data_IF_248484859897
#
_entry.id   IF_248484859897
#
_cell.length_a   1.000
_cell.length_b   1.000
_cell.length_c   1.000
_cell.angle_alpha   90.00
_cell.angle_beta   90.00
_cell.angle_gamma   90.00
#
_symmetry.space_group_name_H-M   'P 1'
#
loop_
_entity.id
_entity.type
_entity.pdbx_description
1 polymer ?
#
# COMPACT_ATOMS: atom_id res chain seq x y z
N UNK A 1 0.90 -6.44 6.22
CA UNK A 1 2.03 -6.89 7.41
C UNK A 1 3.34 -5.74 7.78
N UNK A 2 2.79 -5.21 8.61
CA UNK A 2 3.42 -3.78 9.14
C UNK A 2 4.80 -4.41 9.49
N UNK A 3 5.90 -4.22 8.75
CA UNK A 3 6.93 -4.98 8.79
C UNK A 3 7.90 -4.46 10.23
N UNK A 4 8.83 -5.07 10.55
CA UNK A 4 10.25 -3.78 11.56
C UNK A 4 10.23 -2.97 11.02
N UNK A 5 10.85 -2.69 9.22
CA UNK A 5 11.24 -1.52 9.47
C UNK A 5 10.42 -0.32 8.77
N UNK A 6 9.08 -0.75 8.66
CA UNK A 6 7.47 0.32 8.96
C UNK A 6 7.29 0.73 10.50
N UNK A 7 7.54 0.07 11.60
CA UNK A 7 7.27 0.18 12.74
C UNK A 7 8.55 0.97 13.08
N UNK A 8 10.11 1.10 12.62
CA UNK A 8 11.33 1.82 12.73
C UNK A 8 10.78 3.50 12.08
N UNK A 9 10.17 3.19 11.05
CA UNK A 9 9.91 4.68 10.45
C UNK A 9 8.55 5.22 10.94
N UNK A 10 7.65 4.33 11.95
CA UNK A 10 6.61 5.45 12.75
C UNK A 10 6.94 5.57 13.58
N UNK A 11 7.76 5.23 14.14
CA UNK A 11 8.11 5.53 15.52
C UNK A 11 9.07 6.65 15.71
N UNK A 12 9.70 6.11 14.67
CA UNK A 12 10.74 8.06 14.35
C UNK A 12 9.73 8.76 13.92
N UNK A 13 8.49 8.74 13.53
CA UNK A 13 7.62 9.96 12.94
C UNK A 13 6.94 10.44 14.03
N UNK A 14 6.49 9.22 14.88
CA UNK A 14 5.95 9.69 16.80
C UNK A 14 6.91 10.63 16.96
N UNK A 15 7.84 10.58 17.44
CA UNK A 15 9.19 11.65 17.72
C UNK A 15 9.53 12.60 17.20
N UNK A 16 9.10 12.82 16.06
CA UNK A 16 8.99 14.24 15.14
C UNK A 16 7.73 15.05 15.03
N UNK A 17 6.75 14.24 15.77
CA UNK A 17 5.36 14.53 15.92
C UNK A 17 5.09 14.99 17.42
N UNK A 18 6.11 14.93 18.11
CA UNK A 18 5.72 15.13 19.88
C UNK A 18 5.72 17.07 19.99
N UNK A 19 4.67 17.46 20.42
CA UNK A 19 4.70 18.48 20.69
C UNK A 19 4.74 18.74 22.50
N UNK A 20 5.77 19.29 22.86
CA UNK A 20 6.15 19.74 24.43
C UNK A 20 5.31 20.79 24.85
N UNK A 21 4.34 21.25 24.39
CA UNK A 21 3.35 22.63 24.73
C UNK A 21 2.13 21.72 25.21
N UNK A 22 1.64 20.07 24.48
CA UNK A 22 1.03 19.43 25.09
C UNK A 22 0.84 18.03 25.45
N UNK A 23 2.70 17.71 25.60
CA UNK A 23 2.91 16.75 26.14
C UNK A 23 2.08 15.58 25.44
N UNK A 24 1.88 15.73 24.23
CA UNK A 24 1.66 14.39 23.04
C UNK A 24 1.94 14.39 21.58
N UNK A 25 2.02 13.25 21.57
CA UNK A 25 2.16 12.87 19.81
C UNK A 25 1.69 12.75 19.25
N UNK A 26 1.19 13.50 17.88
CA UNK A 26 0.06 13.56 17.10
C UNK A 26 -0.15 12.47 16.18
N UNK A 27 1.29 11.43 16.09
CA UNK A 27 0.84 10.56 15.57
C UNK A 27 1.15 8.86 16.27
N UNK A 28 0.85 7.86 16.61
CA UNK A 28 1.23 6.69 17.24
C UNK A 28 1.13 5.43 16.09
N UNK A 29 1.71 4.62 16.47
CA UNK A 29 2.34 3.45 16.13
C UNK A 29 1.50 2.12 16.80
N UNK A 30 1.24 1.51 15.28
CA UNK A 30 0.66 0.13 15.86
C UNK A 30 0.37 -0.99 14.59
N UNK A 31 1.21 -1.68 15.16
CA UNK A 31 1.22 -3.32 14.44
C UNK A 31 0.52 -3.85 14.30
N UNK A 32 0.61 -5.12 13.02
CA UNK A 32 0.35 -6.32 12.77
C UNK A 32 0.54 -7.67 11.79
N UNK A 33 0.33 -8.85 12.08
CA UNK A 33 1.02 -9.46 11.08
C UNK A 33 0.65 -9.17 9.19
N UNK A 34 -0.04 -8.97 9.45
CA UNK A 34 -0.87 -8.82 7.63
C UNK A 34 -1.37 -7.74 7.93
N UNK A 35 -1.83 -7.26 6.35
CA UNK A 35 -3.01 -6.10 5.88
C UNK A 35 -3.82 -6.27 6.71
N UNK A 36 -4.66 -7.35 6.07
CA UNK A 36 -6.19 -7.65 6.88
C UNK A 36 -6.22 -7.89 8.47
N UNK A 37 -5.18 -8.15 9.01
CA UNK A 37 -5.17 -7.88 10.56
C UNK A 37 -5.38 -5.92 10.73
N UNK A 38 -4.51 -5.76 10.04
CA UNK A 38 -4.77 -3.55 10.33
C UNK A 38 -6.17 -3.24 9.91
N UNK A 39 -6.46 -4.00 8.99
CA UNK A 39 -8.23 -3.73 8.61
C UNK A 39 -8.48 -4.29 9.73
N UNK A 40 -8.75 -5.36 10.42
CA UNK A 40 -9.88 -5.33 12.01
C UNK A 40 -9.05 -4.43 12.63
N UNK A 41 -8.17 -4.28 13.33
CA UNK A 41 -7.92 -3.40 14.05
C UNK A 41 -8.40 -2.08 13.47
N UNK A 42 -8.36 -1.40 12.90
CA UNK A 42 -9.60 0.01 12.31
C UNK A 42 -10.53 -0.01 13.12
N UNK A 43 -11.17 -1.61 12.11
CA UNK A 43 -12.69 -1.85 12.51
C UNK A 43 -12.96 -1.68 13.68
N UNK A 44 -11.66 -2.04 14.53
CA UNK A 44 -12.20 -2.53 16.10
C UNK A 44 -12.11 -1.23 17.21
N UNK A 45 -11.37 -0.43 16.39
CA UNK A 45 -10.88 1.17 16.89
C UNK A 45 -9.45 0.63 18.03
N UNK A 46 -8.86 -0.32 17.25
CA UNK A 46 -7.33 -0.09 17.96
C UNK A 46 -6.88 0.55 16.99
N UNK A 47 -6.58 1.19 16.02
CA UNK A 47 -5.59 1.86 15.07
C UNK A 47 -6.77 2.90 14.42
N UNK A 48 -6.27 3.75 13.48
CA UNK A 48 -7.05 4.69 12.77
C UNK A 48 -7.20 4.88 11.48
N UNK A 49 -5.37 4.31 10.97
CA UNK A 49 -5.08 4.39 9.40
C UNK A 49 -4.64 3.64 8.84
N UNK A 50 -4.01 3.22 7.48
CA UNK A 50 -3.29 2.55 6.64
C UNK A 50 -3.21 2.74 5.63
N UNK A 51 -1.93 3.20 5.12
CA UNK A 51 -1.83 2.90 3.72
C UNK A 51 -1.58 1.69 3.14
N UNK A 52 -2.40 1.75 1.82
CA UNK A 52 -2.69 -0.30 1.20
C UNK A 52 -2.50 0.08 -0.51
N UNK A 53 -2.04 -0.48 -0.97
CA UNK A 53 -2.05 -0.61 -2.91
C UNK A 53 -3.52 -0.70 -2.32
N UNK A 54 -3.48 -0.53 -4.33
CA UNK A 54 -5.49 -0.37 -5.01
C UNK A 54 -5.84 -1.56 -4.78
N UNK A 55 -5.48 -2.53 -5.18
CA UNK A 55 -5.99 -4.05 -4.89
C UNK A 55 -6.72 -4.62 -3.22
N UNK A 56 -6.10 -3.94 -2.42
CA UNK A 56 -6.43 -3.98 -0.90
C UNK A 56 -7.62 -3.08 -0.71
N UNK A 57 -7.56 -1.98 -1.27
CA UNK A 57 -8.18 -0.78 -1.31
C UNK A 57 -9.87 -1.36 -1.26
N UNK A 58 -9.86 -2.45 -2.58
CA UNK A 58 -11.38 -3.12 -2.74
C UNK A 58 -11.76 -3.75 -1.94
N UNK A 59 -10.52 -4.36 -1.11
CA UNK A 59 -10.81 -5.91 0.34
C UNK A 59 -11.19 -4.73 1.29
N UNK A 60 -10.54 -3.69 1.30
CA UNK A 60 -10.92 -2.76 2.93
C UNK A 60 -12.57 -2.00 2.44
N UNK A 61 -12.81 -1.82 1.15
CA UNK A 61 -14.51 -1.17 0.87
C UNK A 61 -15.32 -2.37 1.54
N UNK A 62 -15.04 -3.63 1.03
CA UNK A 62 -15.83 -4.81 1.11
C UNK A 62 -16.08 -4.97 2.50
N UNK A 63 -14.85 -4.77 3.54
CA UNK A 63 -15.05 -4.92 5.22
C UNK A 63 -15.86 -3.44 5.61
N UNK A 64 -16.40 -2.49 4.92
CA UNK A 64 -16.62 -1.36 5.42
C UNK A 64 -15.81 0.18 5.94
N UNK A 65 -14.45 -0.54 5.12
CA UNK A 65 -13.33 1.03 5.74
C UNK A 65 -13.35 1.69 4.40
N UNK A 66 -13.50 3.00 4.48
CA UNK A 66 -13.45 4.15 3.16
C UNK A 66 -12.31 5.02 2.85
N UNK A 67 -11.56 4.83 1.95
CA UNK A 67 -10.11 5.44 1.79
C UNK A 67 -10.52 7.12 2.10
N UNK A 68 -9.59 7.48 2.48
CA UNK A 68 -9.77 8.83 3.12
C UNK A 68 -8.66 9.91 2.53
N UNK A 69 -7.32 9.52 1.80
CA UNK A 69 -5.98 9.85 1.57
C UNK A 69 -5.91 9.37 0.25
N UNK A 70 -5.63 9.54 -0.78
CA UNK A 70 -4.55 9.20 -2.07
C UNK A 70 -2.75 9.41 -1.83
N UNK A 71 -2.00 8.35 -2.43
CA UNK A 71 -0.73 8.94 -3.06
C UNK A 71 -0.92 9.36 -4.23
N UNK A 72 0.04 10.67 -4.11
CA UNK A 72 0.19 11.68 -5.32
C UNK A 72 1.61 11.12 -5.95
N UNK A 73 2.06 11.20 -6.98
CA UNK A 73 3.01 10.53 -7.81
C UNK A 73 3.99 12.03 -8.50
N UNK A 74 2.68 12.64 -8.94
CA UNK A 74 3.55 14.32 -10.08
C UNK A 74 3.07 14.83 -8.46
N UNK A 75 4.41 15.59 -8.24
CA UNK A 75 4.73 16.55 -7.01
C UNK A 75 3.97 17.30 -7.64
N UNK A 76 3.69 18.09 -8.52
CA UNK A 76 3.08 19.27 -9.11
C UNK A 76 1.13 19.45 -8.80
N UNK A 77 1.51 18.26 -8.54
CA UNK A 77 -0.56 18.12 -8.26
C UNK A 77 -1.01 17.71 -6.34
N UNK A 78 0.32 18.13 -5.71
CA UNK A 78 0.47 17.36 -4.34
C UNK A 78 -0.31 18.56 -3.42
N UNK A 79 -0.70 19.89 -4.21
CA UNK A 79 -1.16 21.01 -3.17
C UNK A 79 -2.13 21.09 -4.12
N UNK A 80 -2.61 20.50 -4.83
CA UNK A 80 -3.76 20.87 -5.43
C UNK A 80 -5.34 19.98 -5.17
N UNK A 81 -6.00 20.81 -5.03
CA UNK A 81 -7.70 19.82 -4.14
C UNK A 81 -7.98 19.95 -5.41
N UNK A 82 -8.98 18.65 -5.07
CA UNK A 82 -9.90 18.26 -6.28
C UNK A 82 -9.17 17.75 -7.58
N UNK A 83 -7.95 16.87 -7.72
CA UNK A 83 -7.18 16.35 -8.43
C UNK A 83 -7.45 14.90 -8.45
N UNK A 84 -7.46 14.22 -9.71
CA UNK A 84 -7.49 13.24 -9.85
C UNK A 84 -6.86 12.11 -8.79
N UNK A 85 -6.62 11.42 -8.25
CA UNK A 85 -6.09 10.50 -7.45
C UNK A 85 -4.65 9.77 -8.67
N UNK A 86 -3.41 9.74 -7.96
CA UNK A 86 -2.47 9.37 -8.97
C UNK A 86 -3.14 7.34 -9.81
N UNK A 87 -2.71 7.58 -10.59
CA UNK A 87 -2.26 6.36 -11.67
C UNK A 87 -1.18 5.79 -11.70
N UNK A 88 -0.73 4.43 -11.17
CA UNK A 88 0.69 4.12 -11.97
C UNK A 88 0.41 2.93 -12.65
N UNK A 89 1.59 2.73 -13.61
CA UNK A 89 1.16 1.72 -14.57
C UNK A 89 1.60 -0.05 -13.88
N UNK A 90 1.17 -0.69 -14.26
CA UNK A 90 1.33 -2.16 -14.17
C UNK A 90 1.97 -2.78 -15.41
N UNK A 91 3.37 -3.06 -14.81
CA UNK A 91 4.46 -4.04 -16.12
C UNK A 91 4.79 -4.84 -15.55
N UNK A 92 5.43 -5.72 -17.01
CA UNK A 92 5.94 -6.78 -16.27
C UNK A 92 7.55 -6.68 -16.81
N UNK A 93 8.31 -6.58 -15.63
CA UNK A 93 9.50 -6.52 -15.89
C UNK A 93 10.53 -8.06 -16.83
N UNK A 94 11.41 -8.10 -17.74
CA UNK A 94 11.78 -9.00 -17.91
C UNK A 94 13.70 -8.57 -17.94
N UNK A 95 14.38 -9.58 -17.77
CA UNK A 95 16.26 -9.74 -17.84
C UNK A 95 16.26 -9.46 -19.72
N UNK A 96 17.19 -8.54 -20.40
CA UNK A 96 17.21 -8.53 -21.56
C UNK A 96 17.79 -9.94 -22.06
N UNK A 97 17.68 -9.90 -23.25
CA UNK A 97 18.13 -11.20 -24.14
C UNK A 97 17.56 -12.43 -23.41
N UNK A 98 16.65 -12.90 -22.89
CA UNK A 98 16.34 -13.97 -21.84
C UNK A 98 15.01 -14.98 -22.92
N UNK A 99 14.73 -14.00 -24.19
CA UNK A 99 13.91 -14.91 -24.80
C UNK A 99 12.44 -15.01 -24.09
N UNK A 100 11.99 -14.33 -23.29
CA UNK A 100 10.71 -14.35 -22.37
C UNK A 100 9.85 -13.15 -23.41
N UNK A 101 8.30 -14.17 -24.03
CA UNK A 101 7.91 -13.10 -24.49
C UNK A 101 6.30 -13.43 -23.47
N UNK A 102 4.80 -12.39 -23.19
CA UNK A 102 3.98 -12.65 -23.16
C UNK A 102 2.96 -14.24 -23.20
N UNK A 103 3.27 -15.05 -24.67
CA UNK A 103 2.33 -15.91 -24.85
C UNK A 103 3.66 -17.13 -23.80
N UNK A 104 4.94 -16.90 -23.76
CA UNK A 104 6.02 -18.34 -23.33
C UNK A 104 5.89 -18.06 -21.79
N UNK A 105 4.88 -17.00 -21.24
CA UNK A 105 5.20 -17.17 -19.02
C UNK A 105 4.92 -18.62 -18.84
N UNK A 106 4.12 -19.21 -19.56
CA UNK A 106 4.13 -20.60 -19.07
C UNK A 106 5.05 -21.99 -18.85
N UNK A 107 5.62 -22.11 -17.39
CA UNK A 107 6.47 -22.68 -16.87
C UNK A 107 7.69 -21.90 -16.83
N UNK A 108 7.37 -20.51 -16.36
CA UNK A 108 8.46 -19.58 -16.06
C UNK A 108 8.54 -19.09 -14.84
N UNK A 109 9.38 -18.88 -13.94
CA UNK A 109 9.78 -18.67 -12.68
C UNK A 109 8.83 -17.16 -12.68
N UNK A 110 8.32 -16.80 -12.01
CA UNK A 110 7.73 -15.65 -11.60
C UNK A 110 7.93 -14.78 -10.35
N UNK A 111 8.03 -13.49 -10.36
CA UNK A 111 8.47 -12.42 -9.02
C UNK A 111 7.14 -11.69 -9.03
N UNK A 112 6.15 -11.47 -7.85
CA UNK A 112 4.73 -10.50 -7.90
C UNK A 112 5.08 -10.06 -6.53
N UNK A 113 4.57 -8.71 -6.37
CA UNK A 113 5.03 -7.72 -5.05
C UNK A 113 3.98 -8.03 -3.72
N UNK A 114 2.91 -8.96 -4.54
CA UNK A 114 2.14 -9.90 -3.25
C UNK A 114 0.81 -10.10 -3.24
N UNK A 115 -0.12 -11.36 -2.94
CA UNK A 115 -0.70 -11.78 -3.45
C UNK A 115 -2.01 -10.35 -3.17
N UNK A 116 -3.08 -10.35 -4.28
CA UNK A 116 -4.25 -9.59 -4.06
C UNK A 116 -3.61 -8.13 -3.96
N UNK A 117 -2.60 -7.69 -4.80
CA UNK A 117 -1.67 -6.48 -5.23
C UNK A 117 -2.34 -6.22 -6.69
N UNK A 118 -2.40 -5.00 -6.83
CA UNK A 118 -2.80 -4.07 -8.64
C UNK A 118 -1.89 -4.75 -9.00
N UNK A 119 -0.82 -4.20 -9.58
CA UNK A 119 -0.05 -4.74 -10.53
C UNK A 119 1.04 -5.93 -10.51
N UNK A 120 0.81 -6.73 -9.30
CA UNK A 120 1.65 -7.54 -9.09
C UNK A 120 1.01 -8.67 -8.97
N UNK A 121 -0.14 -8.71 -8.51
CA UNK A 121 -1.27 -10.12 -8.79
C UNK A 121 -2.19 -9.96 -9.65
N UNK A 122 -3.23 -9.26 -9.22
CA UNK A 122 -4.49 -8.42 -9.99
C UNK A 122 -4.56 -8.88 -11.15
N UNK A 123 -3.69 -7.55 -12.30
CA UNK A 123 -3.67 -7.49 -13.24
C UNK A 123 -2.75 -8.83 -14.05
N UNK A 124 -1.77 -9.01 -13.89
CA UNK A 124 -1.17 -10.40 -14.63
C UNK A 124 -1.84 -11.83 -14.45
N UNK A 125 -2.68 -11.97 -12.94
CA UNK A 125 -3.88 -13.40 -12.51
C UNK A 125 -4.72 -12.85 -13.82
N UNK A 126 -5.53 -11.74 -14.12
CA UNK A 126 -6.45 -11.42 -14.61
C UNK A 126 -6.09 -11.51 -16.10
N UNK A 127 -5.21 -11.13 -16.20
CA UNK A 127 -4.70 -11.23 -17.87
C UNK A 127 -4.39 -12.51 -18.45
N UNK A 128 -3.69 -13.38 -17.72
CA UNK A 128 -3.30 -14.62 -18.39
C UNK A 128 -4.52 -15.52 -18.08
#
# INVERSE_FOLDING_TARGET
AVGHAEIAKCDLWNGNSYSPDTDTSAIECQSAPTVEECFKKIMRQEADAIAVDGGQVYTAGKCGLVPAMAEQYDEAKCSSAGVAASSYYAVAVILKDSGVTWDSLKGKRSCHTGIGRTAGWNIPMGLI
#
